data_IF_506805141329
#
_entry.id   IF_506805141329
#
_cell.length_a   1.000
_cell.length_b   1.000
_cell.length_c   1.000
_cell.angle_alpha   90.00
_cell.angle_beta   90.00
_cell.angle_gamma   90.00
#
_symmetry.space_group_name_H-M   'P 1'
#
loop_
_entity.id
_entity.type
_entity.pdbx_description
1 polymer ?
#
# COMPACT_ATOMS: atom_id res chain seq x y z
N UNK A 1 5.74 4.35 -70.72
CA UNK A 1 6.08 5.95 -69.49
C UNK A 1 5.18 4.91 -68.19
N UNK A 2 4.09 3.71 -68.86
CA UNK A 2 3.34 3.10 -67.32
C UNK A 2 3.62 1.93 -66.28
N UNK A 3 4.98 1.64 -66.79
CA UNK A 3 5.57 0.84 -65.48
C UNK A 3 6.33 1.78 -64.52
N UNK A 4 7.11 2.87 -64.78
CA UNK A 4 6.98 3.63 -63.86
C UNK A 4 6.52 4.54 -62.90
N UNK A 5 5.14 4.78 -63.05
CA UNK A 5 3.93 5.11 -62.31
C UNK A 5 3.70 4.13 -61.05
N UNK A 6 3.13 3.04 -61.78
CA UNK A 6 2.66 1.11 -60.85
C UNK A 6 3.56 1.62 -59.56
N UNK A 7 4.83 1.77 -59.68
CA UNK A 7 5.92 1.48 -58.38
C UNK A 7 5.83 2.35 -57.37
N UNK A 8 5.65 3.73 -57.95
CA UNK A 8 5.30 4.92 -57.19
C UNK A 8 4.22 4.62 -56.19
N UNK A 9 2.83 4.31 -57.26
CA UNK A 9 1.83 4.06 -56.20
C UNK A 9 1.67 3.04 -55.61
N UNK A 10 2.58 1.79 -55.82
CA UNK A 10 2.58 1.30 -54.58
C UNK A 10 3.43 1.21 -53.44
N UNK A 11 4.24 2.06 -54.00
CA UNK A 11 5.10 2.21 -52.49
C UNK A 11 4.68 3.24 -51.93
N UNK A 12 3.66 4.10 -51.89
CA UNK A 12 2.52 5.11 -51.59
C UNK A 12 1.61 4.43 -50.72
N UNK A 13 1.38 3.42 -51.18
CA UNK A 13 0.20 2.39 -50.61
C UNK A 13 0.52 1.97 -49.46
N UNK A 14 2.17 1.33 -49.63
CA UNK A 14 2.98 0.68 -48.29
C UNK A 14 2.90 1.36 -47.37
N UNK A 15 3.63 2.50 -47.81
CA UNK A 15 3.91 3.87 -46.56
C UNK A 15 2.44 4.34 -45.76
N UNK A 16 1.70 4.15 -46.67
CA UNK A 16 0.15 4.90 -46.01
C UNK A 16 -0.62 3.10 -44.90
N UNK A 17 -0.57 2.40 -45.17
CA UNK A 17 -0.57 1.21 -44.39
C UNK A 17 0.34 1.20 -43.34
N UNK A 18 1.52 1.20 -43.39
CA UNK A 18 2.42 1.37 -42.32
C UNK A 18 2.40 2.34 -41.65
N UNK A 19 2.10 3.67 -41.97
CA UNK A 19 1.48 4.74 -40.63
C UNK A 19 -0.08 4.30 -40.04
N UNK A 20 -0.64 3.74 -40.60
CA UNK A 20 -2.12 3.43 -40.17
C UNK A 20 -1.78 2.18 -38.61
N UNK A 21 -0.72 1.86 -38.61
CA UNK A 21 -0.78 1.18 -37.88
C UNK A 21 -0.01 1.60 -36.08
N UNK A 22 0.50 3.08 -36.23
CA UNK A 22 0.69 3.25 -35.28
C UNK A 22 0.23 4.78 -34.20
N UNK A 23 -1.29 3.97 -34.06
CA UNK A 23 -2.20 4.81 -33.25
C UNK A 23 -1.49 4.60 -31.98
N UNK A 24 -1.14 5.26 -31.34
CA UNK A 24 -0.63 5.12 -29.98
C UNK A 24 -2.27 4.73 -28.89
N UNK A 25 -2.26 3.53 -28.68
CA UNK A 25 -3.34 3.16 -27.92
C UNK A 25 -2.97 3.48 -26.32
N UNK A 26 -3.37 4.03 -25.34
CA UNK A 26 -3.46 4.71 -24.55
C UNK A 26 -3.14 3.95 -23.78
N UNK A 27 -2.01 3.53 -23.29
CA UNK A 27 -1.74 2.40 -22.50
C UNK A 27 -2.36 2.44 -21.20
N UNK A 28 -3.61 2.29 -20.96
CA UNK A 28 -4.38 2.10 -19.41
C UNK A 28 -3.26 0.87 -18.44
N UNK A 29 -3.06 2.03 -17.56
CA UNK A 29 -2.29 1.31 -16.15
C UNK A 29 -2.91 -0.16 -15.49
N UNK A 30 -2.74 -1.55 -16.77
CA UNK A 30 -2.87 -2.67 -16.13
C UNK A 30 -2.27 -3.48 -14.97
N UNK A 31 -3.02 -3.50 -13.72
CA UNK A 31 -2.57 -4.06 -12.53
C UNK A 31 -2.52 -5.64 -12.59
N UNK A 32 -1.99 -6.86 -11.98
CA UNK A 32 -2.24 -7.78 -11.78
C UNK A 32 -2.99 -7.78 -10.84
N UNK A 33 -3.97 -9.24 -10.54
CA UNK A 33 -4.79 -9.55 -9.57
C UNK A 33 -4.00 -9.42 -7.99
N UNK A 34 -3.15 -9.77 -8.26
CA UNK A 34 -2.82 -10.52 -7.16
C UNK A 34 -1.71 -9.03 -6.21
N UNK A 35 -1.74 -7.68 -7.28
CA UNK A 35 -1.52 -6.63 -6.79
C UNK A 35 -2.74 -5.82 -5.92
N UNK A 36 -3.67 -6.37 -6.46
CA UNK A 36 -4.75 -5.37 -6.32
C UNK A 36 -6.01 -6.06 -5.07
N UNK A 37 -5.92 -7.59 -4.79
CA UNK A 37 -6.41 -7.88 -3.72
C UNK A 37 -5.52 -9.23 -2.70
N UNK A 38 -6.56 -9.55 -2.07
CA UNK A 38 -5.74 -10.55 -1.06
C UNK A 38 -6.61 -11.72 -1.17
N UNK A 39 -6.37 -12.92 -0.26
CA UNK A 39 -6.88 -14.03 -0.46
C UNK A 39 -7.56 -14.14 0.94
N UNK A 40 -8.86 -14.46 0.61
CA UNK A 40 -9.47 -14.44 2.84
C UNK A 40 -9.21 -15.59 3.08
N UNK A 41 -9.13 -15.21 4.74
CA UNK A 41 -7.99 -16.58 5.64
C UNK A 41 -6.63 -16.83 5.03
N UNK A 42 -5.65 -16.54 4.29
CA UNK A 42 -4.46 -16.30 4.14
C UNK A 42 -4.17 -14.81 4.33
N UNK A 43 -4.07 -15.07 6.08
CA UNK A 43 -3.40 -13.72 6.50
C UNK A 43 -2.24 -14.27 7.47
N UNK A 44 -1.02 -12.93 7.73
CA UNK A 44 -0.31 -13.11 8.59
C UNK A 44 -0.93 -13.53 10.42
N UNK A 45 -0.57 -14.00 11.10
CA UNK A 45 -0.95 -14.19 11.91
C UNK A 45 0.09 -13.64 13.31
N UNK A 46 -0.48 -13.28 14.45
CA UNK A 46 0.57 -12.29 15.02
C UNK A 46 0.62 -13.64 16.67
N UNK A 47 2.11 -13.70 16.93
CA UNK A 47 2.11 -14.45 17.86
C UNK A 47 2.59 -13.41 18.70
N UNK A 48 2.83 -13.67 20.44
CA UNK A 48 3.25 -13.15 21.27
C UNK A 48 3.24 -14.49 22.30
N UNK A 49 4.95 -13.80 23.10
CA UNK A 49 5.27 -14.33 24.10
C UNK A 49 5.93 -13.42 25.08
N UNK A 50 5.76 -14.02 26.40
CA UNK A 50 6.76 -13.44 27.65
C UNK A 50 7.97 -14.13 27.92
N UNK A 51 8.82 -13.57 28.14
CA UNK A 51 10.59 -14.65 28.31
C UNK A 51 11.42 -14.18 28.92
N UNK A 52 12.60 -14.20 29.24
CA UNK A 52 13.66 -13.66 29.75
C UNK A 52 14.70 -13.81 29.02
N UNK A 53 15.64 -12.63 28.90
CA UNK A 53 16.98 -12.33 28.19
C UNK A 53 17.78 -12.25 29.32
N UNK A 54 18.67 -13.40 29.37
CA UNK A 54 19.93 -13.38 30.31
C UNK A 54 21.63 -13.24 29.94
N UNK A 55 22.40 -12.81 30.66
CA UNK A 55 23.41 -12.08 29.78
C UNK A 55 23.96 -10.80 29.69
N UNK A 56 23.09 -10.19 30.67
CA UNK A 56 23.54 -9.15 30.00
C UNK A 56 24.66 -8.56 31.13
N UNK A 57 25.23 -7.20 30.65
CA UNK A 57 26.40 -6.63 31.27
C UNK A 57 25.74 -5.69 32.09
N UNK A 58 25.13 -5.91 33.40
CA UNK A 58 24.42 -4.75 34.56
C UNK A 58 23.48 -4.13 33.77
N UNK A 59 22.69 -4.06 32.72
CA UNK A 59 21.67 -3.66 31.77
C UNK A 59 20.40 -4.05 32.06
N UNK A 60 19.95 -5.04 32.94
CA UNK A 60 19.17 -5.68 32.76
C UNK A 60 18.12 -4.86 33.88
N UNK A 61 17.12 -5.82 34.23
CA UNK A 61 16.49 -5.06 35.26
C UNK A 61 16.43 -5.35 36.78
N UNK A 62 16.42 -4.36 37.23
CA UNK A 62 16.73 -3.93 38.99
C UNK A 62 15.61 -5.00 39.38
N UNK A 63 15.66 -6.04 40.03
CA UNK A 63 14.68 -7.03 40.50
C UNK A 63 14.03 -6.91 41.81
N UNK A 64 14.61 -5.38 42.20
CA UNK A 64 13.48 -4.56 43.83
C UNK A 64 12.53 -3.87 43.02
N UNK A 65 12.21 -3.61 41.76
CA UNK A 65 11.53 -2.74 40.70
C UNK A 65 10.55 -3.38 39.94
N UNK A 66 11.71 -5.04 39.82
CA UNK A 66 10.58 -5.65 38.86
C UNK A 66 9.99 -6.94 39.15
N UNK A 67 9.45 -6.86 40.37
CA UNK A 67 8.84 -8.38 40.78
C UNK A 67 8.47 -9.54 39.94
N UNK A 68 7.97 -9.18 39.01
CA UNK A 68 7.62 -10.14 37.62
C UNK A 68 8.68 -11.04 36.99
N UNK A 69 10.03 -10.11 36.59
CA UNK A 69 11.53 -10.56 36.37
C UNK A 69 12.15 -11.58 37.44
N UNK A 70 11.72 -11.16 39.19
CA UNK A 70 12.16 -11.71 39.72
C UNK A 70 11.60 -13.50 40.07
N UNK A 71 10.23 -12.94 40.07
CA UNK A 71 9.17 -14.23 39.81
C UNK A 71 9.68 -15.30 38.89
N UNK A 72 9.83 -15.10 37.88
CA UNK A 72 9.63 -15.62 36.32
C UNK A 72 11.53 -16.55 36.46
N UNK A 73 12.43 -15.48 37.05
CA UNK A 73 13.80 -15.94 37.25
C UNK A 73 13.71 -16.91 38.13
N UNK A 74 13.10 -17.22 39.08
CA UNK A 74 13.08 -18.07 40.01
C UNK A 74 11.98 -19.56 39.71
N UNK A 75 10.86 -19.20 38.90
CA UNK A 75 10.31 -20.05 38.59
C UNK A 75 11.44 -20.87 37.68
N UNK A 76 12.02 -20.63 36.89
CA UNK A 76 12.86 -20.99 35.84
C UNK A 76 13.98 -21.86 36.22
N UNK A 77 14.43 -21.40 37.30
CA UNK A 77 15.82 -22.37 38.12
C UNK A 77 14.97 -23.16 39.01
N UNK A 78 13.43 -23.03 39.48
CA UNK A 78 13.00 -24.31 40.10
C UNK A 78 12.82 -24.86 38.99
N UNK A 79 12.29 -24.68 37.88
CA UNK A 79 12.27 -25.88 37.22
C UNK A 79 13.73 -26.62 36.15
N UNK A 80 14.29 -25.96 36.76
CA UNK A 80 16.08 -26.74 36.34
C UNK A 80 16.16 -27.18 37.43
N UNK A 81 15.78 -27.55 38.59
CA UNK A 81 16.00 -28.29 39.91
C UNK A 81 16.81 -27.40 40.61
N UNK A 82 17.08 -26.01 40.98
CA UNK A 82 17.74 -25.21 41.75
C UNK A 82 16.73 -25.26 42.51
N UNK A 83 17.20 -25.06 44.07
CA UNK A 83 16.46 -24.75 44.84
C UNK A 83 16.64 -23.47 45.19
N UNK A 84 15.53 -22.58 45.13
CA UNK A 84 15.93 -21.10 45.40
C UNK A 84 15.29 -20.31 46.56
N UNK A 85 14.55 -21.26 47.65
CA UNK A 85 13.89 -21.07 48.82
C UNK A 85 14.50 -20.47 49.52
N UNK A 86 14.41 -18.97 50.38
CA UNK A 86 15.05 -18.06 51.16
C UNK A 86 16.09 -17.95 50.28
N UNK A 87 16.25 -17.50 49.11
CA UNK A 87 17.53 -16.80 48.60
C UNK A 87 17.21 -15.53 47.61
N UNK A 88 17.67 -14.46 48.57
CA UNK A 88 17.12 -13.56 47.32
C UNK A 88 18.12 -13.24 46.47
N UNK A 89 17.52 -13.08 45.40
CA UNK A 89 18.46 -13.19 44.17
C UNK A 89 18.22 -11.71 43.99
N UNK A 90 19.86 -10.98 43.33
CA UNK A 90 20.04 -9.85 43.22
C UNK A 90 20.95 -9.95 41.90
N UNK A 91 20.62 -9.69 41.03
CA UNK A 91 21.30 -9.53 39.40
C UNK A 91 20.78 -8.55 38.56
N UNK A 92 21.66 -7.80 38.10
CA UNK A 92 20.87 -6.72 36.76
C UNK A 92 21.32 -7.26 35.78
N UNK A 93 21.58 -8.65 34.89
CA UNK A 93 22.30 -9.40 33.68
C UNK A 93 20.85 -9.75 33.50
N UNK A 94 19.59 -10.27 33.79
CA UNK A 94 18.47 -10.98 33.27
C UNK A 94 17.13 -9.53 33.26
N UNK A 95 16.68 -9.67 32.17
CA UNK A 95 15.40 -8.93 31.85
C UNK A 95 14.37 -9.52 31.15
N UNK A 96 12.84 -9.36 32.00
CA UNK A 96 11.97 -9.47 31.54
C UNK A 96 11.68 -8.92 30.01
N UNK A 97 11.20 -9.79 29.44
CA UNK A 97 10.38 -8.88 27.97
C UNK A 97 9.77 -9.74 27.40
N UNK A 98 8.76 -9.00 26.35
CA UNK A 98 7.40 -9.51 25.61
C UNK A 98 8.58 -9.49 24.24
N UNK A 99 8.27 -10.79 23.77
CA UNK A 99 8.77 -11.41 22.66
C UNK A 99 7.28 -11.11 21.48
N UNK A 100 7.36 -10.88 20.09
CA UNK A 100 6.51 -11.12 19.46
C UNK A 100 7.09 -11.90 17.71
N UNK A 101 6.49 -12.26 16.88
CA UNK A 101 6.41 -12.70 15.91
C UNK A 101 5.16 -12.92 15.04
N UNK A 102 5.79 -12.63 13.18
CA UNK A 102 4.90 -12.67 12.45
C UNK A 102 4.46 -14.08 12.04
N UNK A 103 3.87 -14.68 12.30
CA UNK A 103 3.21 -16.62 11.80
C UNK A 103 2.64 -16.60 10.35
N UNK A 104 3.94 -16.97 9.17
CA UNK A 104 3.38 -16.95 7.66
C UNK A 104 2.18 -17.70 7.70
N UNK A 105 0.78 -17.42 6.89
CA UNK A 105 -0.49 -18.36 6.64
C UNK A 105 0.45 -20.12 6.23
N UNK A 106 1.20 -20.24 5.37
CA UNK A 106 1.59 -21.54 4.98
C UNK A 106 2.78 -21.92 5.78
N UNK A 107 2.94 -21.14 6.69
CA UNK A 107 4.36 -22.11 7.60
C UNK A 107 4.40 -23.23 8.09
N UNK A 108 5.74 -24.05 7.45
CA UNK A 108 5.26 -25.81 8.08
C UNK A 108 6.27 -25.68 9.47
N UNK A 109 5.71 -26.65 10.15
CA UNK A 109 6.43 -27.27 11.71
C UNK A 109 8.07 -27.56 11.07
N UNK A 110 8.58 -27.17 11.90
CA UNK A 110 10.25 -26.77 11.95
C UNK A 110 10.79 -25.75 11.15
N UNK A 111 9.83 -24.81 10.90
CA UNK A 111 10.99 -23.79 9.71
C UNK A 111 10.93 -22.31 10.55
N UNK A 112 11.44 -21.71 10.31
CA UNK A 112 12.28 -20.51 10.97
C UNK A 112 11.13 -19.55 10.74
N UNK A 113 11.09 -18.70 11.68
CA UNK A 113 10.42 -17.44 11.62
C UNK A 113 11.47 -15.88 12.43
N UNK A 114 11.11 -14.85 12.04
CA UNK A 114 12.21 -13.92 12.92
C UNK A 114 11.37 -13.28 14.05
N UNK A 115 11.99 -13.16 14.88
CA UNK A 115 11.49 -12.45 16.28
C UNK A 115 11.64 -11.63 16.70
N UNK A 116 10.98 -10.56 17.23
CA UNK A 116 11.36 -8.98 18.10
C UNK A 116 10.84 -9.45 19.32
N UNK A 117 11.95 -8.28 20.09
CA UNK A 117 12.40 -8.26 21.78
C UNK A 117 11.99 -7.51 22.28
N UNK A 118 11.38 -6.82 23.12
CA UNK A 118 11.60 -5.50 23.47
C UNK A 118 10.91 -5.97 25.44
N UNK A 119 11.75 -4.90 26.14
CA UNK A 119 11.96 -4.74 27.39
C UNK A 119 10.55 -4.58 27.98
N UNK A 120 10.43 -5.34 29.51
CA UNK A 120 8.82 -4.72 29.82
C UNK A 120 9.38 -4.19 31.15
N UNK A 121 10.23 -4.24 31.56
CA UNK A 121 11.14 -4.00 32.71
C UNK A 121 11.76 -2.87 32.84
N UNK A 122 12.59 -2.18 33.64
CA UNK A 122 13.47 -1.42 33.92
C UNK A 122 15.25 -2.00 33.39
N UNK A 123 15.23 -2.36 32.45
CA UNK A 123 16.20 -2.72 31.47
C UNK A 123 16.59 -1.78 30.49
N UNK A 124 17.96 -1.15 30.97
CA UNK A 124 18.78 -0.10 29.99
C UNK A 124 18.86 -0.52 28.31
N UNK A 125 19.51 -1.90 28.30
CA UNK A 125 19.78 -2.40 27.10
C UNK A 125 20.14 -3.74 27.03
N UNK A 126 19.63 -4.44 25.97
CA UNK A 126 19.66 -6.05 25.55
C UNK A 126 20.75 -6.61 24.92
N UNK A 127 21.97 -5.45 24.52
CA UNK A 127 22.92 -5.77 23.88
C UNK A 127 23.90 -7.00 24.67
N UNK A 128 24.06 -8.20 23.82
CA UNK A 128 24.87 -9.30 24.17
C UNK A 128 23.81 -10.35 24.77
N UNK A 129 22.62 -10.10 25.01
CA UNK A 129 21.64 -11.13 25.61
C UNK A 129 21.28 -11.97 24.91
N UNK A 130 20.57 -13.39 25.68
CA UNK A 130 20.42 -14.52 25.14
C UNK A 130 18.47 -14.84 25.38
N UNK A 131 18.03 -14.27 24.72
CA UNK A 131 16.47 -15.20 24.80
C UNK A 131 16.84 -16.22 25.51
N UNK A 132 16.13 -16.83 26.58
CA UNK A 132 15.66 -18.03 26.85
C UNK A 132 14.48 -18.45 26.29
N UNK A 133 14.23 -19.77 26.22
CA UNK A 133 13.13 -21.00 25.54
C UNK A 133 11.92 -19.94 25.58
N UNK A 134 10.77 -19.81 25.04
CA UNK A 134 9.69 -18.83 25.12
C UNK A 134 9.02 -18.93 23.88
N UNK A 135 7.42 -19.96 24.86
CA UNK A 135 6.86 -20.31 23.76
C UNK A 135 5.83 -18.75 23.72
N UNK A 136 5.64 -18.82 21.90
CA UNK A 136 4.55 -17.67 21.32
C UNK A 136 3.56 -18.32 21.13
N UNK A 137 2.45 -17.87 21.56
CA UNK A 137 1.06 -18.08 21.68
C UNK A 137 0.33 -17.33 20.35
N UNK A 138 -0.75 -17.45 19.99
CA UNK A 138 -1.75 -17.05 19.29
C UNK A 138 -3.05 -16.47 19.91
N UNK A 139 -3.99 -15.56 19.35
CA UNK A 139 -4.55 -15.09 20.28
C UNK A 139 -5.88 -16.15 20.70
N UNK A 140 -6.04 -17.09 20.15
CA UNK A 140 -6.69 -18.49 20.33
C UNK A 140 -5.94 -18.98 21.91
N UNK A 141 -4.34 -18.65 22.35
CA UNK A 141 -4.07 -19.04 23.86
C UNK A 141 -2.99 -20.23 23.28
N UNK A 142 -3.47 -20.82 21.97
CA UNK A 142 -2.20 -21.94 21.84
C UNK A 142 -0.88 -21.40 21.31
N UNK A 143 -0.19 -22.94 21.49
CA UNK A 143 1.15 -22.23 21.30
C UNK A 143 1.93 -22.45 20.04
N UNK A 144 1.96 -21.97 18.99
CA UNK A 144 2.37 -21.95 17.15
C UNK A 144 3.99 -22.12 17.48
N UNK A 145 4.75 -21.29 18.13
CA UNK A 145 5.95 -21.44 17.82
C UNK A 145 6.89 -20.89 19.33
N UNK A 146 8.07 -21.46 19.37
CA UNK A 146 9.13 -21.50 20.48
C UNK A 146 10.56 -21.02 19.79
N UNK A 147 10.61 -19.70 20.51
CA UNK A 147 12.03 -18.98 20.42
C UNK A 147 12.58 -18.94 21.15
N UNK A 148 14.08 -18.61 20.58
CA UNK A 148 15.26 -18.35 21.34
C UNK A 148 16.74 -18.22 20.97
N UNK A 149 17.48 -17.76 20.95
CA UNK A 149 18.47 -17.07 20.82
C UNK A 149 19.19 -15.75 21.33
N UNK A 150 20.34 -15.68 20.70
CA UNK A 150 21.08 -13.77 20.89
C UNK A 150 20.45 -13.07 20.55
N UNK A 151 19.95 -11.94 21.15
CA UNK A 151 19.42 -10.70 20.74
C UNK A 151 20.30 -9.93 19.57
N UNK A 152 20.04 -9.61 18.67
CA UNK A 152 20.62 -8.00 17.92
C UNK A 152 20.11 -7.06 18.17
N UNK A 153 20.64 -5.92 18.67
CA UNK A 153 20.06 -4.44 18.53
C UNK A 153 20.78 -3.47 17.67
N UNK A 154 19.78 -2.42 17.15
CA UNK A 154 19.95 -1.77 16.21
C UNK A 154 20.64 -0.65 17.24
N UNK A 155 20.70 -0.49 18.50
CA UNK A 155 21.08 0.53 18.97
C UNK A 155 22.42 0.65 19.78
N UNK A 156 22.74 1.92 20.78
CA UNK A 156 23.49 1.79 21.93
C UNK A 156 23.54 2.32 22.80
N UNK A 157 23.59 2.37 24.28
CA UNK A 157 23.86 3.12 25.45
C UNK A 157 25.52 3.27 25.61
N UNK A 158 25.91 4.08 25.76
CA UNK A 158 27.17 4.34 26.10
C UNK A 158 27.31 6.05 27.43
N UNK A 159 27.57 5.48 28.66
CA UNK A 159 27.26 6.20 29.90
C UNK A 159 28.25 6.38 30.53
N UNK A 160 28.77 7.13 31.12
CA UNK A 160 29.31 7.29 32.71
C UNK A 160 28.85 7.98 33.60
N UNK A 161 29.09 8.34 34.45
CA UNK A 161 28.87 9.38 35.39
C UNK A 161 28.05 10.29 35.69
N UNK A 162 28.36 11.02 34.36
CA UNK A 162 28.25 12.89 34.11
C UNK A 162 27.15 12.68 33.21
N UNK A 163 27.36 11.76 31.90
CA UNK A 163 26.53 11.69 31.09
C UNK A 163 26.16 10.24 30.14
N UNK A 164 25.40 10.56 29.58
CA UNK A 164 24.80 8.85 28.89
C UNK A 164 24.16 9.46 27.32
N UNK A 165 25.37 8.84 26.26
CA UNK A 165 24.56 8.92 24.55
C UNK A 165 24.06 7.77 24.67
N UNK A 166 22.67 7.60 24.01
CA UNK A 166 21.62 6.91 23.48
C UNK A 166 21.87 6.82 22.20
N UNK A 167 21.74 5.78 21.43
CA UNK A 167 21.40 5.62 20.19
C UNK A 167 20.60 4.81 19.74
N UNK A 168 19.70 5.14 18.80
CA UNK A 168 18.74 4.04 18.43
C UNK A 168 17.48 3.63 19.61
N UNK A 169 17.38 2.20 19.70
CA UNK A 169 16.48 2.00 20.88
C UNK A 169 17.27 0.50 21.60
N UNK A 170 18.04 0.84 22.21
CA UNK A 170 18.64 -0.21 23.21
C UNK A 170 17.63 -1.32 23.77
N UNK A 171 16.25 -0.86 24.04
CA UNK A 171 15.41 -1.95 24.96
C UNK A 171 14.85 -2.56 23.68
N UNK A 172 14.92 -2.70 22.63
CA UNK A 172 14.16 -3.42 21.57
C UNK A 172 15.20 -4.40 20.36
N UNK A 173 15.08 -5.39 20.27
CA UNK A 173 15.74 -5.97 19.28
C UNK A 173 15.32 -7.25 18.59
N UNK A 174 16.19 -7.74 17.90
CA UNK A 174 15.59 -8.72 16.47
C UNK A 174 16.30 -9.86 16.93
N UNK A 175 16.23 -11.45 16.97
CA UNK A 175 16.92 -12.16 16.60
C UNK A 175 16.52 -12.86 15.40
N UNK A 176 17.18 -13.21 14.45
CA UNK A 176 16.64 -13.39 13.09
C UNK A 176 16.38 -14.85 13.18
N UNK A 177 15.41 -15.79 12.60
CA UNK A 177 15.54 -17.27 12.74
C UNK A 177 15.27 -17.59 14.14
N UNK A 178 14.88 -16.05 15.00
CA UNK A 178 14.50 -16.70 16.17
C UNK A 178 13.68 -18.00 16.64
N UNK A 179 12.78 -17.87 16.03
CA UNK A 179 11.31 -18.74 16.72
C UNK A 179 11.53 -20.29 15.49
N UNK A 180 11.14 -21.06 16.00
CA UNK A 180 10.78 -22.78 15.27
C UNK A 180 9.10 -22.44 15.68
N UNK A 181 8.44 -22.64 14.16
CA UNK A 181 7.41 -23.21 14.25
C UNK A 181 6.96 -24.70 14.90
N UNK A 182 6.38 -24.90 15.56
CA UNK A 182 6.31 -26.19 16.08
C UNK A 182 4.17 -26.11 16.06
N UNK A 183 3.44 -25.70 15.42
CA UNK A 183 2.07 -25.98 14.86
C UNK A 183 1.94 -25.26 13.96
N UNK A 184 1.96 -25.96 12.67
CA UNK A 184 0.87 -25.41 11.77
C UNK A 184 -0.27 -24.81 12.08
N UNK A 185 -0.71 -23.64 10.91
CA UNK A 185 -2.30 -23.23 10.85
C UNK A 185 -2.96 -24.40 10.04
N UNK A 186 -3.56 -24.80 10.32
CA UNK A 186 -4.71 -25.74 9.62
C UNK A 186 -5.69 -25.26 8.85
N UNK A 187 -5.24 -23.94 7.46
CA UNK A 187 -5.42 -23.51 6.41
C UNK A 187 -6.37 -24.97 5.46
N UNK A 188 -7.42 -25.57 5.54
CA UNK A 188 -7.93 -26.84 4.66
C UNK A 188 -8.27 -25.96 3.10
N UNK A 189 -6.91 -25.34 2.84
CA UNK A 189 -6.68 -24.38 1.07
C UNK A 189 -7.36 -25.74 -0.04
N UNK A 190 -7.01 -26.63 0.05
CA UNK A 190 -7.46 -27.51 -1.54
C UNK A 190 -8.96 -27.90 -0.92
N UNK A 191 -9.35 -28.13 0.34
CA UNK A 191 -10.80 -28.31 0.49
C UNK A 191 -12.07 -27.42 0.44
N UNK A 192 -11.53 -26.35 0.11
CA UNK A 192 -12.55 -24.74 -0.46
C UNK A 192 -13.10 -25.11 -1.91
N UNK A 193 -14.36 -25.19 -1.49
CA UNK A 193 -15.52 -24.38 -2.92
C UNK A 193 -15.50 -23.80 -3.65
N UNK A 194 -14.79 -22.57 -2.79
CA UNK A 194 -14.96 -21.18 -3.20
C UNK A 194 -13.41 -20.52 -2.68
N UNK A 195 -12.98 -19.78 -3.64
CA UNK A 195 -11.93 -18.87 -3.13
C UNK A 195 -12.68 -17.43 -3.24
N UNK A 196 -12.43 -16.64 -2.12
CA UNK A 196 -13.08 -15.15 -1.70
C UNK A 196 -11.41 -14.23 -1.82
N UNK A 197 -11.58 -13.21 -3.02
CA UNK A 197 -11.08 -12.16 -3.45
C UNK A 197 -11.25 -10.90 -2.58
N UNK A 198 -10.52 -10.47 -0.97
CA UNK A 198 -10.79 -9.43 -0.78
C UNK A 198 -9.70 -8.17 -1.83
N UNK A 199 -10.32 -7.07 -1.94
CA UNK A 199 -9.78 -6.49 -2.72
C UNK A 199 -9.21 -4.79 -1.75
N UNK A 200 -8.07 -4.75 -1.88
CA UNK A 200 -6.45 -3.68 -1.19
C UNK A 200 -8.01 -2.64 -0.83
N UNK A 201 -8.50 -2.06 -1.99
CA UNK A 201 -8.77 -0.60 -2.25
C UNK A 201 -10.70 -1.21 -3.02
N UNK A 202 -11.72 -1.31 -1.84
CA UNK A 202 -12.72 -1.48 -2.08
C UNK A 202 -13.62 -1.35 -3.15
N UNK A 203 -13.95 -0.91 -4.25
CA UNK A 203 -14.75 -0.14 -5.60
C UNK A 203 -15.13 -1.34 -6.59
N UNK A 204 -16.44 -0.94 -6.89
CA UNK A 204 -17.55 -1.57 -7.62
C UNK A 204 -17.15 -1.93 -8.77
N UNK A 205 -16.64 -1.07 -9.60
CA UNK A 205 -16.24 -1.19 -11.17
C UNK A 205 -15.16 -2.13 -10.94
N UNK A 206 -13.86 -2.03 -9.93
CA UNK A 206 -12.73 -3.16 -9.79
C UNK A 206 -13.04 -4.32 -9.76
N UNK A 207 -13.66 -4.76 -8.72
CA UNK A 207 -14.51 -5.77 -8.12
C UNK A 207 -15.49 -6.93 -9.90
N UNK A 208 -15.93 -6.20 -10.36
CA UNK A 208 -16.68 -6.29 -11.33
C UNK A 208 -15.73 -6.57 -12.92
N UNK A 209 -14.53 -5.88 -12.78
CA UNK A 209 -13.83 -6.30 -13.55
C UNK A 209 -12.92 -7.17 -13.47
N UNK A 210 -12.75 -7.59 -12.30
CA UNK A 210 -11.70 -8.73 -11.56
C UNK A 210 -12.79 -10.12 -11.66
N UNK A 211 -14.11 -10.30 -11.63
CA UNK A 211 -14.97 -11.25 -11.92
C UNK A 211 -15.08 -11.07 -13.07
N UNK A 212 -15.21 -10.32 -14.19
CA UNK A 212 -15.34 -10.20 -15.80
C UNK A 212 -13.98 -10.29 -16.10
N UNK A 213 -12.77 -10.13 -15.64
CA UNK A 213 -11.83 -11.04 -16.51
C UNK A 213 -11.68 -12.38 -16.27
N UNK A 214 -11.94 -12.69 -14.65
CA UNK A 214 -11.23 -14.19 -14.66
C UNK A 214 -12.92 -15.42 -15.66
N UNK A 215 -13.71 -14.42 -15.52
CA UNK A 215 -14.81 -15.26 -16.42
C UNK A 215 -14.62 -15.49 -17.76
N UNK A 216 -14.06 -14.49 -18.49
CA UNK A 216 -13.23 -14.34 -19.58
C UNK A 216 -12.09 -15.49 -19.64
N UNK A 217 -11.33 -15.50 -18.50
CA UNK A 217 -10.12 -16.06 -19.29
C UNK A 217 -10.48 -17.59 -19.19
N UNK A 218 -11.25 -18.27 -18.15
CA UNK A 218 -12.19 -19.39 -18.19
C UNK A 218 -12.99 -20.04 -19.00
N UNK A 219 -13.67 -18.73 -19.75
CA UNK A 219 -15.12 -19.45 -20.57
C UNK A 219 -16.06 -19.73 -19.96
N UNK A 220 -16.18 -19.13 -18.77
CA UNK A 220 -17.51 -19.60 -17.83
C UNK A 220 -17.54 -18.88 -16.57
N UNK A 221 -18.65 -18.95 -15.91
CA UNK A 221 -19.33 -17.70 -15.14
C UNK A 221 -18.81 -18.74 -13.63
N UNK A 222 -17.35 -18.28 -13.19
CA UNK A 222 -16.93 -19.06 -11.87
C UNK A 222 -16.47 -17.44 -11.33
N UNK A 223 -16.64 -16.52 -11.74
CA UNK A 223 -16.65 -15.38 -10.50
C UNK A 223 -17.99 -14.74 -10.19
N UNK A 224 -17.79 -13.99 -9.26
CA UNK A 224 -18.87 -12.86 -9.21
C UNK A 224 -18.33 -11.70 -8.26
N UNK A 225 -18.93 -10.66 -8.40
CA UNK A 225 -18.45 -9.45 -7.56
C UNK A 225 -19.98 -10.13 -6.41
N UNK A 226 -19.21 -9.79 -5.03
CA UNK A 226 -20.55 -9.77 -4.14
C UNK A 226 -20.82 -8.62 -3.50
N UNK A 227 -20.07 -8.11 -3.41
CA UNK A 227 -19.55 -6.23 -2.77
C UNK A 227 -18.65 -5.76 -3.67
N UNK A 228 -18.50 -4.33 -3.31
CA UNK A 228 -17.08 -3.34 -3.54
C UNK A 228 -15.79 -3.91 -3.12
N UNK A 229 -15.71 -4.59 -2.12
CA UNK A 229 -14.68 -5.56 -1.55
C UNK A 229 -13.92 -6.95 -1.87
N UNK A 230 -15.35 -7.69 -2.54
CA UNK A 230 -15.15 -9.07 -1.96
C UNK A 230 -15.78 -9.64 -3.66
N UNK A 231 -14.81 -10.32 -4.51
CA UNK A 231 -14.97 -11.46 -5.51
C UNK A 231 -15.25 -12.89 -5.05
N UNK A 232 -16.16 -13.09 -4.97
CA UNK A 232 -16.09 -14.89 -4.95
C UNK A 232 -15.83 -15.58 -6.66
N UNK A 233 -14.77 -16.71 -5.99
CA UNK A 233 -14.86 -17.15 -7.09
C UNK A 233 -15.07 -18.86 -6.84
N UNK A 234 -15.69 -19.95 -7.24
CA UNK A 234 -16.09 -20.98 -7.23
C UNK A 234 -15.26 -21.83 -7.70
N UNK A 235 -14.79 -22.71 -7.31
CA UNK A 235 -14.33 -24.08 -8.41
C UNK A 235 -14.84 -24.54 -9.26
N UNK A 236 -13.93 -25.13 -9.87
CA UNK A 236 -14.86 -25.94 -10.98
C UNK A 236 -15.32 -27.11 -10.36
N UNK A 237 -16.18 -27.45 -11.05
CA UNK A 237 -16.98 -28.97 -10.01
C UNK A 237 -16.54 -30.37 -10.73
N UNK A 238 -16.22 -29.90 -11.75
CA UNK A 238 -15.45 -31.49 -12.52
C UNK A 238 -14.18 -31.66 -11.89
N UNK A 239 -13.34 -31.21 -11.13
CA UNK A 239 -12.09 -31.66 -10.21
C UNK A 239 -10.93 -31.27 -11.37
N UNK A 240 -10.73 -30.74 -12.79
CA UNK A 240 -9.98 -30.65 -13.08
C UNK A 240 -8.93 -29.34 -12.74
N UNK A 241 -8.92 -28.69 -11.88
CA UNK A 241 -8.62 -27.70 -11.29
C UNK A 241 -8.05 -27.70 -9.57
N UNK A 242 -6.66 -27.96 -9.34
CA UNK A 242 -6.34 -27.89 -7.76
C UNK A 242 -6.26 -26.35 -7.62
N UNK A 243 -7.06 -26.08 -6.19
CA UNK A 243 -6.92 -24.71 -5.71
C UNK A 243 -5.84 -23.26 -5.66
N UNK A 244 -4.40 -24.85 -6.16
CA UNK A 244 -3.23 -23.57 -6.60
C UNK A 244 -3.06 -22.84 -7.77
N UNK A 245 -2.98 -24.53 -8.73
CA UNK A 245 -3.26 -23.81 -10.33
C UNK A 245 -4.69 -22.79 -10.38
N UNK A 246 -5.61 -22.60 -9.63
CA UNK A 246 -6.57 -21.98 -9.79
C UNK A 246 -6.53 -20.49 -9.40
N UNK A 247 -5.57 -20.15 -8.32
CA UNK A 247 -4.96 -19.38 -7.65
C UNK A 247 -3.65 -18.54 -8.69
N UNK A 248 -2.91 -19.32 -8.89
CA UNK A 248 -1.78 -19.11 -9.82
C UNK A 248 -2.45 -18.49 -11.17
N UNK A 249 -3.49 -19.02 -11.43
CA UNK A 249 -3.91 -18.53 -13.12
C UNK A 249 -4.36 -17.09 -12.42
N UNK A 250 -5.47 -16.91 -11.70
CA UNK A 250 -6.10 -15.96 -11.64
C UNK A 250 -4.73 -14.92 -11.06
N UNK A 251 -3.61 -14.69 -10.65
CA UNK A 251 -3.14 -14.03 -9.69
C UNK A 251 -2.45 -13.56 -10.79
N UNK A 252 -1.76 -13.79 -11.87
CA UNK A 252 -1.12 -13.30 -13.60
C UNK A 252 -2.40 -12.70 -14.02
N UNK A 253 -3.75 -12.81 -14.04
CA UNK A 253 -4.49 -11.65 -14.67
C UNK A 253 -4.20 -10.09 -14.30
N UNK A 254 -4.81 -9.58 -15.68
CA UNK A 254 -3.93 -7.94 -15.75
C UNK A 254 -5.78 -7.43 -15.98
N UNK A 255 -6.25 -6.45 -15.04
CA UNK A 255 -7.24 -5.49 -15.06
C UNK A 255 -6.93 -3.89 -14.61
N UNK A 256 -7.42 -3.22 -15.24
CA UNK A 256 -7.72 -1.82 -15.30
C UNK A 256 -7.86 -1.64 -13.53
N UNK A 257 -7.81 -1.49 -12.62
CA UNK A 257 -8.29 -1.10 -11.89
C UNK A 257 -8.61 0.64 -12.21
N UNK A 258 -10.29 0.75 -11.25
CA UNK A 258 -10.72 2.09 -11.13
C UNK A 258 -10.40 2.74 -9.91
N UNK A 259 -9.46 3.80 -10.21
CA UNK A 259 -9.07 4.76 -8.89
C UNK A 259 -9.87 5.73 -8.61
N UNK A 260 -10.30 6.56 -7.33
CA UNK A 260 -11.24 7.50 -6.84
C UNK A 260 -10.20 8.53 -7.58
N UNK A 261 -10.92 9.97 -8.01
CA UNK A 261 -10.23 11.14 -8.10
C UNK A 261 -10.03 11.47 -6.44
N UNK A 262 -8.25 11.26 -6.21
CA UNK A 262 -7.86 11.78 -4.88
C UNK A 262 -6.77 12.97 -5.19
N UNK A 263 -6.63 13.57 -4.58
CA UNK A 263 -5.63 14.43 -4.24
C UNK A 263 -5.19 14.64 -2.62
N UNK A 264 -3.64 14.64 -2.48
CA UNK A 264 -3.00 14.37 -1.31
C UNK A 264 -2.11 16.14 -1.65
N UNK A 265 -1.99 16.49 -0.01
CA UNK A 265 -1.16 18.36 -0.35
C UNK A 265 -0.47 17.72 0.82
N UNK A 266 0.71 17.55 0.88
CA UNK A 266 1.61 18.02 2.04
C UNK A 266 2.07 19.04 2.27
N UNK A 267 1.47 19.88 3.33
CA UNK A 267 1.68 21.29 3.63
C UNK A 267 3.12 21.51 4.35
N UNK A 268 3.66 20.45 4.92
CA UNK A 268 4.99 21.01 5.25
C UNK A 268 6.14 20.86 4.12
N UNK A 269 6.31 20.24 2.89
CA UNK A 269 7.01 20.46 1.76
C UNK A 269 6.47 20.79 0.39
N UNK A 270 5.22 21.30 0.91
CA UNK A 270 4.51 21.88 -0.57
C UNK A 270 3.89 20.79 -1.42
N UNK A 271 4.50 19.60 -1.15
CA UNK A 271 4.24 18.40 -2.50
C UNK A 271 3.19 18.14 -2.11
N UNK A 272 2.15 18.61 -3.93
CA UNK A 272 0.85 18.00 -4.40
C UNK A 272 1.12 16.60 -5.31
N UNK A 273 -0.19 15.48 -4.86
CA UNK A 273 0.19 14.53 -5.39
C UNK A 273 -1.44 14.10 -5.88
N UNK A 274 -1.64 13.99 -7.37
CA UNK A 274 -3.07 14.52 -7.85
C UNK A 274 -3.29 13.03 -8.93
N UNK A 275 -4.27 12.51 -8.60
CA UNK A 275 -4.68 11.60 -9.96
C UNK A 275 -5.39 11.72 -11.31
N UNK A 276 -4.67 10.96 -12.50
CA UNK A 276 -5.17 11.71 -13.44
C UNK A 276 -6.95 11.79 -13.93
N UNK A 277 -7.20 11.25 -13.07
CA UNK A 277 -9.04 11.32 -13.22
C UNK A 277 -9.53 12.82 -12.34
N UNK A 278 -8.83 13.42 -11.86
CA UNK A 278 -9.22 14.61 -10.66
C UNK A 278 -9.73 15.60 -11.79
N UNK A 279 -10.69 16.02 -12.14
CA UNK A 279 -11.26 17.20 -12.43
C UNK A 279 -12.07 18.30 -11.90
N UNK A 280 -11.90 19.31 -12.59
CA UNK A 280 -12.52 20.69 -12.45
C UNK A 280 -13.17 21.29 -12.80
N UNK A 281 -14.98 21.84 -12.39
CA UNK A 281 -15.96 22.22 -13.21
C UNK A 281 -15.80 23.96 -12.93
N UNK A 282 -16.93 24.31 -14.13
CA UNK A 282 -16.68 25.84 -14.30
C UNK A 282 -16.97 26.14 -13.04
N UNK A 283 -16.09 26.76 -12.64
CA UNK A 283 -15.66 28.07 -11.42
C UNK A 283 -15.13 29.54 -11.61
N UNK A 284 -15.25 30.48 -10.86
CA UNK A 284 -14.40 31.44 -11.16
C UNK A 284 -13.56 31.76 -9.60
N UNK A 285 -12.14 31.68 -9.26
CA UNK A 285 -11.22 32.02 -8.28
C UNK A 285 -10.85 33.23 -8.30
N UNK A 286 -10.76 34.23 -7.24
CA UNK A 286 -10.19 35.45 -6.78
C UNK A 286 -9.13 35.13 -5.59
N UNK A 287 -8.31 35.38 -5.81
CA UNK A 287 -7.29 35.33 -4.32
C UNK A 287 -6.37 36.35 -4.35
N UNK A 288 -6.52 37.64 -3.68
CA UNK A 288 -5.81 38.63 -2.98
C UNK A 288 -6.04 39.53 -4.96
N UNK A 289 -5.11 39.83 -5.36
CA UNK A 289 -5.21 40.43 -6.75
C UNK A 289 -4.99 39.68 -8.19
N UNK A 290 -5.69 38.31 -7.75
CA UNK A 290 -5.32 36.74 -8.53
C UNK A 290 -6.70 37.11 -8.98
N UNK A 291 -7.66 36.65 -10.34
CA UNK A 291 -8.84 36.31 -10.56
C UNK A 291 -8.86 35.53 -11.67
N UNK A 292 -9.30 33.85 -11.37
CA UNK A 292 -9.38 32.69 -12.19
C UNK A 292 -10.43 32.64 -12.58
N UNK A 293 -10.85 32.36 -14.27
CA UNK A 293 -12.03 32.24 -14.52
C UNK A 293 -12.24 30.95 -15.55
N UNK A 294 -12.53 29.83 -14.91
CA UNK A 294 -13.16 28.65 -16.25
C UNK A 294 -14.34 29.05 -16.86
N UNK A 295 -14.44 28.75 -18.07
CA UNK A 295 -15.50 28.58 -19.06
C UNK A 295 -15.65 27.86 -20.05
N UNK A 296 -16.55 27.10 -20.28
CA UNK A 296 -16.93 25.91 -21.31
C UNK A 296 -17.40 26.41 -22.18
N UNK A 297 -16.94 26.08 -23.66
CA UNK A 297 -17.72 26.58 -24.79
C UNK A 297 -17.54 25.36 -25.89
N UNK A 298 -18.61 24.64 -26.24
CA UNK A 298 -18.61 23.97 -27.05
C UNK A 298 -18.24 24.87 -28.74
N UNK A 299 -17.41 23.43 -29.23
CA UNK A 299 -16.97 23.98 -30.52
C UNK A 299 -17.57 23.22 -31.45
N UNK A 300 -18.20 23.03 -32.15
CA UNK A 300 -18.70 22.41 -33.51
C UNK A 300 -17.77 22.40 -34.70
N UNK A 301 -17.25 21.27 -35.00
CA UNK A 301 -16.15 21.14 -36.43
C UNK A 301 -17.35 20.64 -37.30
N UNK A 302 -17.28 21.58 -38.18
CA UNK A 302 -18.07 21.56 -39.10
C UNK A 302 -17.73 20.85 -40.42
N UNK A 303 -17.99 19.77 -41.11
CA UNK A 303 -17.44 19.31 -42.59
C UNK A 303 -17.76 20.61 -43.43
N UNK A 304 -16.12 20.48 -44.24
CA UNK A 304 -16.59 21.66 -45.66
C UNK A 304 -17.42 21.10 -46.35
N UNK A 305 -18.38 22.31 -47.07
CA UNK A 305 -19.46 22.10 -47.65
C UNK A 305 -19.27 21.58 -49.16
N UNK A 306 -19.76 20.63 -49.33
CA UNK A 306 -19.31 19.30 -50.94
C UNK A 306 -18.78 18.35 -49.89
N UNK A 307 -18.55 18.21 -48.60
CA UNK A 307 -17.49 16.49 -48.28
C UNK A 307 -18.97 15.60 -48.41
N UNK A 308 -18.75 14.38 -49.13
CA UNK A 308 -19.38 12.94 -49.65
C UNK A 308 -19.61 12.20 -47.99
N UNK A 309 -18.57 12.26 -47.12
CA UNK A 309 -18.61 11.70 -45.84
C UNK A 309 -17.89 12.12 -45.17
N UNK A 310 -19.17 13.55 -44.10
CA UNK A 310 -18.55 14.19 -43.23
C UNK A 310 -19.49 14.00 -42.00
N UNK A 311 -19.10 13.76 -40.49
CA UNK A 311 -19.28 13.51 -39.57
C UNK A 311 -19.44 14.98 -38.73
N UNK A 312 -20.66 15.33 -37.94
CA UNK A 312 -20.34 16.52 -37.60
C UNK A 312 -19.97 15.92 -35.93
N UNK A 313 -18.78 16.47 -35.48
CA UNK A 313 -18.16 16.00 -34.22
C UNK A 313 -17.80 17.45 -33.19
N UNK A 314 -18.31 17.35 -31.88
CA UNK A 314 -18.48 18.31 -30.92
C UNK A 314 -17.64 17.95 -30.63
N UNK A 315 -16.16 19.02 -30.83
CA UNK A 315 -14.83 18.57 -29.94
C UNK A 315 -14.73 19.62 -28.89
N UNK A 316 -14.91 19.00 -27.48
CA UNK A 316 -14.43 20.50 -26.41
C UNK A 316 -13.28 20.99 -26.33
N UNK A 317 -13.41 22.22 -26.46
CA UNK A 317 -11.46 23.00 -26.32
C UNK A 317 -11.53 23.96 -24.84
N UNK A 318 -10.32 23.64 -24.09
CA UNK A 318 -10.23 24.21 -23.19
C UNK A 318 -9.32 25.62 -23.17
N UNK A 319 -9.70 26.80 -22.43
CA UNK A 319 -8.97 27.91 -22.59
C UNK A 319 -8.97 28.17 -20.79
N UNK A 320 -7.49 28.61 -20.29
CA UNK A 320 -7.71 28.51 -19.34
C UNK A 320 -6.99 30.42 -18.97
N UNK A 321 -7.56 31.49 -18.59
CA UNK A 321 -7.30 32.76 -18.21
C UNK A 321 -6.99 33.48 -17.02
N UNK A 322 -5.56 33.93 -16.71
CA UNK A 322 -5.23 34.53 -15.75
C UNK A 322 -5.32 36.10 -15.94
N UNK A 323 -6.10 36.82 -15.26
CA UNK A 323 -5.61 38.01 -15.06
C UNK A 323 -4.73 38.60 -13.59
N UNK A 324 -3.57 39.06 -13.75
CA UNK A 324 -2.86 40.19 -12.88
C UNK A 324 -2.65 41.07 -13.04
N UNK A 325 -3.48 41.94 -12.23
CA UNK A 325 -3.67 43.34 -12.42
C UNK A 325 -3.33 44.55 -13.06
N UNK A 326 -2.10 44.20 -14.33
CA UNK A 326 -1.28 44.95 -14.40
C UNK A 326 -2.01 45.22 -16.27
N UNK A 327 -2.47 45.06 -16.45
CA UNK A 327 -3.81 45.04 -17.44
C UNK A 327 -4.44 43.95 -18.07
N UNK A 328 -6.41 45.17 -17.47
CA UNK A 328 -7.47 43.92 -18.16
C UNK A 328 -7.78 43.01 -19.57
N UNK A 329 -7.12 41.98 -19.65
CA UNK A 329 -7.83 40.93 -20.24
C UNK A 329 -8.16 39.71 -20.23
N UNK A 330 -9.60 39.92 -20.38
CA UNK A 330 -10.25 38.49 -19.60
C UNK A 330 -9.79 37.55 -20.88
N UNK A 331 -9.70 36.21 -20.60
CA UNK A 331 -9.29 34.71 -21.29
C UNK A 331 -10.18 33.62 -21.00
N UNK A 332 -10.98 32.77 -21.13
CA UNK A 332 -11.89 32.14 -20.92
C UNK A 332 -11.75 30.24 -21.39
N UNK A 333 -11.62 30.03 -20.80
CA UNK A 333 -11.13 27.94 -20.12
C UNK A 333 -12.78 27.46 -20.21
N UNK A 334 -12.16 26.53 -21.15
CA UNK A 334 -13.13 25.68 -21.62
C UNK A 334 -13.06 24.33 -20.81
N UNK A 335 -14.19 23.35 -20.55
CA UNK A 335 -14.91 22.29 -20.41
C UNK A 335 -13.29 20.87 -20.05
N UNK A 336 -13.67 20.77 -18.59
CA UNK A 336 -13.21 19.33 -18.43
C UNK A 336 -11.18 19.53 -18.34
N UNK A 337 -10.72 20.83 -17.85
CA UNK A 337 -9.19 21.23 -17.17
C UNK A 337 -9.18 20.21 -16.26
N UNK A 338 -8.30 19.66 -16.57
CA UNK A 338 -7.80 18.17 -15.38
C UNK A 338 -6.80 19.01 -14.57
N UNK A 339 -7.42 18.61 -13.19
CA UNK A 339 -6.02 19.75 -12.46
C UNK A 339 -4.77 20.11 -12.53
N UNK A 340 -4.11 18.82 -13.30
CA UNK A 340 -3.01 18.80 -13.66
C UNK A 340 -2.81 20.77 -14.57
N UNK A 341 -3.28 20.86 -15.72
CA UNK A 341 -3.50 21.82 -16.08
C UNK A 341 -3.45 23.08 -15.30
N UNK A 342 -4.30 23.30 -14.39
CA UNK A 342 -4.22 24.53 -13.62
C UNK A 342 -3.65 24.40 -12.41
N UNK A 343 -3.02 23.53 -12.10
CA UNK A 343 -1.61 23.45 -11.22
C UNK A 343 0.01 24.25 -11.70
N UNK A 344 -0.62 23.53 -13.48
CA UNK A 344 1.20 24.15 -13.94
C UNK A 344 0.72 25.35 -14.46
N UNK A 345 -0.33 26.04 -14.83
CA UNK A 345 -0.64 27.59 -15.11
C UNK A 345 -0.29 28.40 -13.82
N UNK A 346 -0.99 27.99 -12.90
CA UNK A 346 -0.45 28.40 -10.97
C UNK A 346 1.01 28.45 -11.05
N UNK A 347 1.62 27.30 -11.44
CA UNK A 347 2.86 27.71 -11.27
C UNK A 347 3.55 28.02 -12.36
N UNK A 348 2.86 28.30 -12.95
CA UNK A 348 3.83 29.17 -14.33
C UNK A 348 3.56 30.47 -13.99
N UNK A 349 2.60 31.15 -13.10
CA UNK A 349 2.48 32.44 -12.42
C UNK A 349 3.07 32.41 -11.77
N UNK A 350 3.68 31.35 -10.65
CA UNK A 350 4.51 31.89 -9.51
C UNK A 350 3.75 31.66 -8.07
N UNK A 351 2.64 30.84 -8.52
CA UNK A 351 1.72 30.94 -7.00
C UNK A 351 2.52 30.09 -6.24
N UNK A 352 2.83 30.08 -4.87
CA UNK A 352 3.47 29.76 -3.80
C UNK A 352 2.60 28.33 -3.77
N UNK A 353 3.00 27.22 -3.09
CA UNK A 353 2.70 26.13 -2.63
C UNK A 353 1.70 26.75 -1.84
N UNK A 354 1.17 26.96 -0.68
CA UNK A 354 0.99 27.24 0.63
C UNK A 354 -0.80 28.18 -0.16
N UNK A 355 -0.33 29.02 -1.25
CA UNK A 355 -1.27 30.01 -2.03
C UNK A 355 -2.48 28.65 -3.17
N UNK A 356 -1.61 27.52 -3.40
CA UNK A 356 -2.41 26.87 -4.44
C UNK A 356 -3.19 25.77 -3.48
N UNK A 357 -2.53 25.05 -1.89
CA UNK A 357 -3.29 24.80 -1.37
C UNK A 357 -4.73 25.31 -1.24
N UNK A 358 -4.92 26.56 -0.58
CA UNK A 358 -5.77 27.04 -0.28
C UNK A 358 -6.75 27.39 -1.38
N UNK A 359 -6.06 27.37 -2.55
CA UNK A 359 -6.95 27.37 -3.81
C UNK A 359 -7.73 26.03 -3.96
N UNK A 360 -6.76 24.99 -4.21
CA UNK A 360 -7.36 23.66 -4.06
C UNK A 360 -8.57 23.21 -2.78
N UNK A 361 -8.50 23.73 -1.68
CA UNK A 361 -9.40 23.49 -0.64
C UNK A 361 -10.55 24.53 -1.22
N UNK A 362 -10.66 25.63 -1.74
CA UNK A 362 -11.78 26.35 -1.88
C UNK A 362 -12.18 25.65 -3.09
N UNK A 363 -12.10 25.76 -3.73
CA UNK A 363 -12.27 24.71 -5.06
C UNK A 363 -13.14 23.45 -4.46
N UNK A 364 -12.75 22.49 -3.26
CA UNK A 364 -13.30 21.81 -3.02
C UNK A 364 -14.62 21.88 -2.07
N UNK A 365 -14.66 23.42 -1.37
CA UNK A 365 -15.65 23.63 -0.35
C UNK A 365 -16.74 24.42 -1.54
N UNK A 366 -16.63 24.91 -2.89
CA UNK A 366 -17.44 25.48 -3.70
C UNK A 366 -17.57 24.28 -4.54
N UNK A 367 -17.51 23.14 -4.14
CA UNK A 367 -17.85 21.53 -5.08
C UNK A 367 -17.66 21.72 -6.96
N UNK A 368 -16.30 22.43 -6.26
CA UNK A 368 -16.10 22.57 -8.13
C UNK A 368 -14.95 21.95 -8.49
N UNK A 369 -14.41 21.05 -7.17
CA UNK A 369 -14.00 19.80 -7.63
C UNK A 369 -14.03 18.42 -7.04
N UNK A 370 -14.45 17.15 -7.77
CA UNK A 370 -14.86 16.14 -7.65
C UNK A 370 -13.75 15.17 -7.52
N UNK A 371 -13.27 15.64 -6.08
CA UNK A 371 -12.49 14.29 -5.57
C UNK A 371 -12.01 14.26 -4.47
N UNK A 372 -11.36 13.21 -3.54
CA UNK A 372 -11.02 13.78 -2.29
C UNK A 372 -9.95 14.28 -2.21
N UNK A 373 -9.82 15.21 -0.82
CA UNK A 373 -8.73 15.84 -0.71
C UNK A 373 -7.82 15.71 1.07
N UNK A 374 -7.33 15.34 0.56
CA UNK A 374 -5.85 14.42 2.07
C UNK A 374 -4.91 15.72 2.03
N UNK A 375 -4.90 16.25 3.29
CA UNK A 375 -3.88 17.11 3.99
C UNK A 375 -2.85 16.27 4.84
N UNK A 376 -1.56 15.94 4.91
CA UNK A 376 -0.33 15.27 5.46
C UNK A 376 0.12 16.50 6.47
#
# INVERSE_FOLDING_TARGET
MTRKFAKIVKNWLVFALAGALAVPHPALAQSRIKDLVQFENVRDNQLTGYGLVVGLNGTGDTLRNSPFTEKSLAAMLERLGVNIRDVNLNTDNVAAVTVTATLPPFARRGSRIDVQVSTLGDAEDLMGGTLLVTPLIGLDGEVYAVAQGQVTISGFSAGGAAETITRGVPTSGRIANGAIIEQELTVAFNDMNSLKLALRNPDFTTAKRIADAINRFYGSRFASALDPATVEVARPVDGSLDMVSLVTDIEQLTVAPDQIARVIIDESSGVIVMGSEVRISRVAIAQGNLTIRVTETPQVSQPQPFAENGETVVVPRTNVEVDTDEERRMGILDTGVSLQDLVDGLNALGVGPRDMISILQALKAAGAMQAQLEIM
#
